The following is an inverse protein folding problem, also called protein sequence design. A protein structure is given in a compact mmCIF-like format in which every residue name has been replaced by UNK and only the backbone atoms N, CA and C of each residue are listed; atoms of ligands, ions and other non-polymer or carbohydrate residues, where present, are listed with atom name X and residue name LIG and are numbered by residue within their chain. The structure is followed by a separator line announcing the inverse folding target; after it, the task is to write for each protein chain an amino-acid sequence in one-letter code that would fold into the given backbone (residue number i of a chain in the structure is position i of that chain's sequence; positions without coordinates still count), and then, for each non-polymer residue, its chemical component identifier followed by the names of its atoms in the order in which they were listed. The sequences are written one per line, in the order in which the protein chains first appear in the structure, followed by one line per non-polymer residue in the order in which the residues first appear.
data_IF_905046966307
#
_entry.id   IF_905046966307
#
_cell.length_a   1.000
_cell.length_b   1.000
_cell.length_c   1.000
_cell.angle_alpha   90.00
_cell.angle_beta   90.00
_cell.angle_gamma   90.00
#
_symmetry.space_group_name_H-M   'P 1'
#
loop_
_entity.id
_entity.type
_entity.pdbx_description
1 polymer ?
#
# COMPACT_ATOMS: atom_id res chain seq x y z
N UNK A 1 -43.66 -44.88 -2.34
CA UNK A 1 -43.13 -44.65 -3.30
C UNK A 1 -43.54 -43.25 -3.35
N UNK A 2 -42.51 -42.63 -2.47
CA UNK A 2 -42.60 -40.93 -2.50
C UNK A 2 -41.60 -40.30 -3.12
N UNK A 3 -41.54 -39.73 -4.48
CA UNK A 3 -40.50 -39.26 -5.23
C UNK A 3 -40.10 -37.88 -4.54
N UNK A 4 -38.98 -37.89 -4.44
CA UNK A 4 -38.22 -36.50 -4.23
C UNK A 4 -37.96 -35.53 -5.23
N UNK A 5 -38.22 -34.31 -4.95
CA UNK A 5 -38.66 -33.26 -5.17
C UNK A 5 -37.04 -33.02 -5.88
N UNK A 6 -35.94 -32.73 -6.79
CA UNK A 6 -34.66 -32.36 -6.81
C UNK A 6 -34.77 -30.41 -6.96
N UNK A 7 -34.05 -29.88 -5.97
CA UNK A 7 -34.18 -28.79 -5.90
C UNK A 7 -32.92 -27.85 -6.85
N UNK A 8 -34.17 -27.67 -7.77
CA UNK A 8 -33.06 -26.56 -8.89
C UNK A 8 -32.40 -24.99 -8.35
N UNK A 9 -31.17 -25.41 -8.75
CA UNK A 9 -30.72 -23.86 -7.77
C UNK A 9 -30.99 -23.00 -9.55
N UNK A 10 -30.78 -22.25 -9.47
CA UNK A 10 -31.36 -20.89 -9.86
C UNK A 10 -30.20 -21.03 -10.65
N UNK A 11 -29.96 -20.22 -12.24
CA UNK A 11 -29.04 -20.17 -13.05
C UNK A 11 -28.46 -19.29 -12.66
N UNK A 12 -26.77 -19.14 -12.89
CA UNK A 12 -25.97 -18.02 -12.39
C UNK A 12 -26.54 -16.68 -13.50
N UNK A 13 -26.81 -15.80 -12.87
CA UNK A 13 -27.15 -14.65 -13.91
C UNK A 13 -25.81 -13.85 -14.20
N UNK A 14 -25.61 -13.87 -15.47
CA UNK A 14 -24.99 -13.28 -16.01
C UNK A 14 -24.67 -11.67 -15.67
N UNK A 15 -23.21 -11.40 -14.73
CA UNK A 15 -23.16 -10.10 -14.40
C UNK A 15 -22.84 -9.14 -16.23
N UNK A 16 -23.87 -8.62 -16.21
CA UNK A 16 -23.36 -7.66 -17.62
C UNK A 16 -22.14 -6.93 -17.41
N UNK A 17 -21.17 -7.28 -17.85
CA UNK A 17 -19.99 -6.46 -18.47
C UNK A 17 -20.15 -5.08 -18.57
N UNK A 18 -20.14 -4.51 -17.52
CA UNK A 18 -20.10 -2.68 -17.62
C UNK A 18 -19.06 -2.35 -17.98
N UNK A 19 -18.51 -1.60 -18.62
CA UNK A 19 -16.94 -1.46 -19.21
C UNK A 19 -17.27 -0.63 -18.03
N UNK A 20 -16.20 -0.90 -17.12
CA UNK A 20 -15.45 0.12 -15.93
C UNK A 20 -14.64 1.10 -16.57
N UNK A 21 -15.23 2.10 -15.76
CA UNK A 21 -14.43 3.71 -17.06
C UNK A 21 -13.17 3.16 -15.73
N UNK A 22 -11.61 3.00 -15.89
CA UNK A 22 -10.88 2.63 -15.25
C UNK A 22 -10.30 4.16 -14.83
N UNK A 23 -10.29 4.66 -13.83
CA UNK A 23 -9.99 6.18 -13.62
C UNK A 23 -8.21 5.94 -13.55
N UNK A 24 -7.63 6.72 -14.51
CA UNK A 24 -6.42 6.66 -14.98
C UNK A 24 -5.36 7.03 -13.32
N UNK A 25 -5.87 7.71 -12.35
CA UNK A 25 -5.29 7.98 -11.32
C UNK A 25 -6.81 8.16 -9.96
N UNK A 26 -6.17 8.05 -8.61
CA UNK A 26 -7.30 8.14 -8.06
C UNK A 26 -6.86 10.10 -7.19
N UNK A 27 -7.87 10.42 -6.27
CA UNK A 27 -7.28 11.53 -5.25
C UNK A 27 -5.83 11.30 -4.19
N UNK A 28 -5.61 12.19 -4.16
CA UNK A 28 -4.48 11.80 -3.05
C UNK A 28 -4.97 12.06 -1.77
N UNK A 29 -4.91 10.52 -1.42
CA UNK A 29 -5.38 10.99 0.33
C UNK A 29 -4.97 10.77 1.41
N UNK A 30 -5.71 11.03 2.68
CA UNK A 30 -4.92 11.90 3.85
C UNK A 30 -3.75 11.49 4.34
N UNK A 31 -3.90 10.11 4.36
CA UNK A 31 -2.31 9.41 4.47
C UNK A 31 -1.27 9.42 3.93
N UNK A 32 -1.46 10.00 2.54
CA UNK A 32 -0.03 10.10 1.62
C UNK A 32 -0.05 11.49 1.94
N UNK A 33 -0.67 12.42 2.11
CA UNK A 33 -0.75 13.63 2.74
C UNK A 33 0.08 14.22 4.18
N UNK A 34 0.27 13.11 5.29
CA UNK A 34 0.41 13.41 6.11
C UNK A 34 1.85 13.92 6.52
N UNK A 35 2.19 14.82 7.11
CA UNK A 35 3.59 15.41 7.21
C UNK A 35 4.12 14.05 7.43
N UNK A 36 4.02 12.86 8.41
CA UNK A 36 5.02 11.80 8.78
C UNK A 36 5.13 11.29 7.36
N UNK A 37 4.29 11.31 6.87
CA UNK A 37 4.60 10.23 5.35
C UNK A 37 5.77 10.82 4.19
N UNK A 38 4.94 12.28 4.02
CA UNK A 38 5.85 12.99 3.27
C UNK A 38 7.52 12.83 4.15
N UNK A 39 7.91 13.32 4.74
CA UNK A 39 9.12 13.10 5.67
C UNK A 39 9.58 11.98 5.49
N UNK A 40 9.27 10.73 5.52
CA UNK A 40 9.41 9.73 4.72
C UNK A 40 9.71 9.54 3.70
N UNK A 41 8.80 9.60 2.64
CA UNK A 41 8.91 9.85 1.28
C UNK A 41 10.06 10.53 0.31
N UNK A 42 10.29 11.78 1.29
CA UNK A 42 11.10 13.17 0.94
C UNK A 42 12.81 12.33 1.03
N UNK A 43 13.19 12.02 2.70
CA UNK A 43 14.06 11.38 3.52
C UNK A 43 14.57 10.23 1.89
N UNK A 44 13.38 9.01 1.68
CA UNK A 44 14.15 8.40 0.50
C UNK A 44 14.14 8.81 -0.95
N UNK A 45 13.47 9.92 -1.30
CA UNK A 45 13.73 10.07 -2.50
C UNK A 45 14.76 11.05 -2.67
N UNK A 46 15.69 11.39 -1.71
CA UNK A 46 16.45 12.84 -1.56
C UNK A 46 17.47 12.68 -2.63
N UNK A 47 18.07 11.19 -3.11
CA UNK A 47 18.78 11.03 -3.85
C UNK A 47 18.11 10.79 -5.28
N UNK A 48 17.14 10.75 -5.97
CA UNK A 48 16.08 10.81 -7.00
C UNK A 48 15.72 9.56 -7.29
N UNK A 49 15.50 8.84 -6.20
CA UNK A 49 15.11 7.37 -6.43
C UNK A 49 13.65 7.25 -6.01
N UNK A 50 12.74 6.62 -7.00
CA UNK A 50 11.58 6.42 -7.43
C UNK A 50 10.83 5.93 -6.39
N UNK A 51 10.18 6.39 -5.18
CA UNK A 51 9.58 5.47 -4.10
C UNK A 51 7.96 5.33 -4.79
N UNK A 52 7.93 4.35 -3.76
CA UNK A 52 6.65 4.12 -4.01
C UNK A 52 5.50 3.17 -2.94
N UNK A 53 4.18 3.52 -2.88
CA UNK A 53 3.22 3.01 -1.94
C UNK A 53 2.99 1.75 -2.80
N UNK A 54 2.89 0.61 -2.01
CA UNK A 54 2.60 -0.53 -2.14
C UNK A 54 1.50 -1.13 -0.95
N UNK A 55 1.48 -2.42 -1.41
CA UNK A 55 0.74 -3.41 -0.31
C UNK A 55 -0.40 -2.76 0.08
N UNK A 56 -0.99 -2.95 1.57
CA UNK A 56 -2.46 -2.45 2.17
C UNK A 56 -2.97 -1.43 1.89
N UNK A 57 -2.06 -0.56 1.81
CA UNK A 57 -2.44 0.77 1.88
C UNK A 57 -3.07 1.93 0.51
N UNK A 58 -2.21 1.14 -0.31
CA UNK A 58 -2.72 1.08 -1.68
C UNK A 58 -4.44 0.38 -2.52
N UNK A 59 -4.44 -1.15 -2.01
CA UNK A 59 -5.32 -1.89 -2.01
C UNK A 59 -6.72 -1.10 -0.80
N UNK A 60 -6.43 -0.88 -0.20
CA UNK A 60 -7.47 -0.43 1.57
C UNK A 60 -7.87 1.27 0.37
N UNK A 61 -6.86 1.77 -0.17
CA UNK A 61 -7.43 3.34 -0.29
C UNK A 61 -8.54 2.98 -1.99
N UNK A 62 -7.84 2.22 -2.83
CA UNK A 62 -8.95 1.29 -4.24
C UNK A 62 -10.47 1.43 -3.73
N UNK A 63 -10.31 0.29 -2.55
CA UNK A 63 -11.57 -0.34 -2.14
C UNK A 63 -12.22 0.94 -0.93
N UNK A 64 -12.37 2.05 -0.85
CA UNK A 64 -12.38 3.02 0.39
C UNK A 64 -12.60 2.40 1.51
N UNK A 65 -11.97 1.56 1.75
CA UNK A 65 -11.37 1.07 3.20
C UNK A 65 -10.69 1.75 4.36
N UNK A 66 -10.49 1.79 6.00
CA UNK A 66 -9.61 2.49 6.20
C UNK A 66 -8.46 2.20 6.25
N UNK A 67 -7.37 2.42 5.82
CA UNK A 67 -5.39 2.46 5.63
C UNK A 67 -4.92 2.06 7.46
N UNK A 68 -4.83 1.34 7.90
CA UNK A 68 -3.67 0.96 8.67
C UNK A 68 -2.40 1.28 9.13
N UNK A 69 -2.01 0.71 7.76
CA UNK A 69 -0.30 0.49 7.98
C UNK A 69 0.03 1.06 6.44
N UNK A 70 1.14 1.85 6.57
CA UNK A 70 1.99 2.48 4.89
C UNK A 70 2.99 1.58 4.47
N UNK A 71 2.92 0.80 3.46
CA UNK A 71 4.52 0.42 3.15
C UNK A 71 4.77 0.79 1.75
N UNK A 72 6.23 1.28 1.90
CA UNK A 72 6.74 1.61 1.14
C UNK A 72 8.19 1.23 0.32
N UNK A 73 8.10 1.21 -1.06
CA UNK A 73 9.31 0.30 -2.19
C UNK A 73 9.76 1.35 -2.79
N UNK A 74 11.07 0.80 -2.41
CA UNK A 74 12.53 2.07 -2.71
C UNK A 74 13.70 1.32 -3.85
N UNK A 75 13.95 1.40 -4.68
CA UNK A 75 15.70 0.28 -5.27
C UNK A 75 16.49 0.51 -4.25
N UNK A 76 16.53 1.22 -3.28
CA UNK A 76 17.73 1.40 -2.62
C UNK A 76 17.78 0.70 -1.72
N UNK A 77 18.92 -0.44 -1.58
CA UNK A 77 19.54 -0.84 -0.52
C UNK A 77 18.97 -0.99 0.92
N UNK A 78 19.00 -1.50 2.08
CA UNK A 78 18.28 -1.50 3.24
C UNK A 78 19.42 -0.43 4.25
N UNK A 79 21.00 -0.63 4.00
CA UNK A 79 21.89 0.42 4.31
C UNK A 79 21.58 2.31 3.66
N UNK A 80 21.42 1.57 2.02
CA UNK A 80 21.21 3.16 1.82
C UNK A 80 19.89 3.43 2.56
N UNK A 81 19.32 3.39 2.35
CA UNK A 81 17.72 3.37 3.39
C UNK A 81 17.65 4.40 4.51
N UNK A 82 18.67 3.41 5.54
CA UNK A 82 18.86 3.49 6.74
C UNK A 82 20.05 5.04 7.21
N UNK A 83 20.79 5.07 5.62
CA UNK A 83 21.45 6.44 6.01
C UNK A 83 20.67 7.63 5.59
N UNK A 84 19.61 7.29 4.51
CA UNK A 84 18.91 8.44 4.07
C UNK A 84 17.76 8.49 5.29
N UNK A 85 17.29 7.78 6.07
CA UNK A 85 16.16 8.09 6.99
C UNK A 85 17.23 8.80 8.53
N UNK A 86 18.16 8.41 8.77
CA UNK A 86 19.45 9.06 9.63
C UNK A 86 19.20 10.58 9.34
N UNK A 87 19.57 10.37 8.33
CA UNK A 87 20.28 11.97 7.34
C UNK A 87 18.99 12.78 7.43
N UNK A 88 17.63 12.18 7.46
CA UNK A 88 16.24 13.34 7.45
C UNK A 88 16.07 13.24 9.04
N UNK A 89 16.85 12.98 10.00
CA UNK A 89 16.57 13.08 11.49
C UNK A 89 15.57 11.72 11.59
N UNK A 90 15.67 11.05 10.61
CA UNK A 90 14.43 9.88 11.16
C UNK A 90 14.87 8.86 12.09
N UNK A 91 13.98 8.43 12.79
CA UNK A 91 14.74 6.92 13.22
C UNK A 91 14.65 5.41 12.49
N UNK A 92 15.27 4.71 12.35
CA UNK A 92 15.29 3.26 11.15
C UNK A 92 15.50 2.25 12.34
N UNK A 93 14.80 1.61 12.13
CA UNK A 93 14.77 0.13 12.64
C UNK A 93 14.95 -0.86 11.88
N UNK A 94 15.75 -1.95 12.39
CA UNK A 94 16.76 -2.72 11.23
C UNK A 94 15.90 -4.14 11.52
N UNK A 95 15.22 -4.41 12.04
CA UNK A 95 14.22 -5.84 12.45
C UNK A 95 13.75 -6.62 11.09
N UNK A 96 13.91 -5.87 10.33
CA UNK A 96 13.92 -7.45 9.18
C UNK A 96 14.94 -6.70 7.77
N UNK A 97 16.13 -6.17 8.07
CA UNK A 97 17.30 -6.05 7.16
C UNK A 97 17.71 -6.97 6.07
N UNK A 98 17.70 -8.39 6.85
CA UNK A 98 17.87 -9.76 6.19
C UNK A 98 16.90 -9.67 5.27
N UNK A 99 15.53 -9.38 5.02
CA UNK A 99 14.72 -9.88 4.01
C UNK A 99 14.39 -8.00 3.54
N UNK A 100 15.14 -7.42 3.70
CA UNK A 100 15.13 -5.97 2.75
C UNK A 100 14.25 -4.70 3.08
N UNK A 101 13.72 -5.06 4.20
CA UNK A 101 12.82 -4.37 5.18
C UNK A 101 13.55 -3.10 6.52
N UNK A 102 13.02 -1.95 6.29
CA UNK A 102 13.50 -1.08 7.57
C UNK A 102 12.32 -0.48 7.71
N UNK A 103 11.98 -0.14 9.36
CA UNK A 103 10.52 0.61 9.49
C UNK A 103 11.05 2.11 10.24
N UNK A 104 10.73 3.12 9.47
CA UNK A 104 11.02 4.45 9.69
C UNK A 104 9.71 4.79 10.43
N UNK A 105 10.53 5.84 11.35
CA UNK A 105 9.93 6.49 12.34
C UNK A 105 9.87 7.72 12.32
N UNK A 106 8.73 8.63 11.85
CA UNK A 106 8.57 9.73 11.65
C UNK A 106 8.27 10.08 13.09
N UNK A 107 8.09 11.46 13.54
CA UNK A 107 7.79 11.58 14.98
C UNK A 107 6.49 10.99 15.33
N UNK A 108 6.26 10.35 16.59
CA UNK A 108 5.09 10.21 17.53
C UNK A 108 6.11 10.46 19.01
#
# INVERSE_FOLDING_TARGET
MSRQAASRHPPLQSRKNESVKTAQSIPVPDWMAAPETRAVTDALGAKGAVVRFVGGCVRDTLLGHAVADIDLATPDPPETVTALLKKAGLRAIATGIEHGTITAVADG
#
